data_IF_351000192323
#
_entry.id   IF_351000192323
#
_cell.length_a   1.000
_cell.length_b   1.000
_cell.length_c   1.000
_cell.angle_alpha   90.00
_cell.angle_beta   90.00
_cell.angle_gamma   90.00
#
_symmetry.space_group_name_H-M   'P 1'
#
loop_
_entity.id
_entity.type
_entity.pdbx_description
1 polymer ?
#
# COMPACT_ATOMS: atom_id res chain seq x y z
N UNK A 1 -18.35 -17.33 -6.74
CA UNK A 1 -17.63 -16.37 -7.05
C UNK A 1 -17.71 -15.67 -5.81
N UNK A 2 -16.78 -15.28 -4.89
CA UNK A 2 -17.07 -14.52 -3.76
C UNK A 2 -15.83 -13.55 -4.31
N UNK A 3 -16.99 -12.01 -4.24
CA UNK A 3 -16.35 -10.69 -4.72
C UNK A 3 -16.10 -9.93 -3.18
N UNK A 4 -15.36 -10.13 -2.68
CA UNK A 4 -14.35 -9.30 -1.41
C UNK A 4 -14.59 -7.52 -1.85
N UNK A 5 -16.05 -7.27 -0.94
CA UNK A 5 -16.21 -5.80 -1.25
C UNK A 5 -14.71 -4.77 -0.88
N UNK A 6 -14.75 -3.69 -1.65
CA UNK A 6 -13.35 -3.27 -2.07
C UNK A 6 -13.07 -2.84 0.00
N UNK A 7 -14.01 -2.26 0.07
CA UNK A 7 -14.06 -1.96 2.01
C UNK A 7 -13.57 -2.91 2.59
N UNK A 8 -13.93 -4.42 2.56
CA UNK A 8 -13.37 -5.80 3.46
C UNK A 8 -12.75 -5.36 4.06
N UNK A 9 -12.68 -5.98 5.79
CA UNK A 9 -11.56 -5.58 6.16
C UNK A 9 -10.51 -6.59 6.15
N UNK A 10 -9.32 -6.41 6.76
CA UNK A 10 -8.06 -7.65 6.87
C UNK A 10 -8.95 -8.91 7.64
N UNK A 11 -9.69 -8.30 8.79
CA UNK A 11 -10.31 -9.34 9.30
C UNK A 11 -11.35 -9.96 8.71
N UNK A 12 -12.12 -9.74 8.10
CA UNK A 12 -13.08 -10.54 7.33
C UNK A 12 -12.74 -11.30 6.09
N UNK A 13 -11.28 -10.79 5.38
CA UNK A 13 -10.59 -11.73 4.79
C UNK A 13 -9.83 -12.69 5.12
N UNK A 14 -9.28 -12.71 6.20
CA UNK A 14 -8.68 -13.94 6.63
C UNK A 14 -10.04 -15.00 7.22
N UNK A 15 -11.07 -14.22 7.69
CA UNK A 15 -11.90 -15.28 7.78
C UNK A 15 -12.50 -15.92 7.06
N UNK A 16 -12.56 -15.26 6.09
CA UNK A 16 -13.43 -16.07 4.31
C UNK A 16 -11.48 -17.18 4.15
N UNK A 17 -10.60 -16.61 3.97
CA UNK A 17 -9.76 -17.79 3.90
C UNK A 17 -9.30 -19.09 4.67
N UNK A 18 -9.96 -18.54 5.67
CA UNK A 18 -9.30 -19.82 7.09
C UNK A 18 -7.84 -19.58 7.46
N UNK A 19 -7.13 -18.63 6.85
CA UNK A 19 -5.95 -18.08 7.15
C UNK A 19 -5.31 -17.97 8.68
N UNK A 20 -4.50 -18.68 9.25
CA UNK A 20 -3.59 -18.63 10.30
C UNK A 20 -2.82 -17.06 10.58
N UNK A 21 -2.97 -16.99 11.32
CA UNK A 21 -1.90 -15.18 12.13
C UNK A 21 -0.84 -15.35 11.48
N UNK A 22 0.16 -16.56 10.98
CA UNK A 22 1.54 -16.44 10.58
C UNK A 22 1.45 -16.70 8.92
N UNK A 23 0.11 -17.38 8.51
CA UNK A 23 0.25 -17.73 6.96
C UNK A 23 0.04 -16.53 6.65
N UNK A 24 -0.89 -15.14 7.22
CA UNK A 24 -1.31 -13.90 6.47
C UNK A 24 -0.84 -12.71 6.74
N UNK A 25 0.35 -13.25 8.00
CA UNK A 25 1.31 -11.94 7.61
C UNK A 25 2.26 -12.07 6.58
N UNK A 26 3.26 -13.36 6.41
CA UNK A 26 3.59 -14.29 5.23
C UNK A 26 3.37 -13.88 3.69
N UNK A 27 1.75 -13.99 4.04
CA UNK A 27 0.92 -13.41 2.40
C UNK A 27 1.01 -11.80 1.90
N UNK A 28 0.74 -11.51 3.29
CA UNK A 28 1.08 -9.83 3.13
C UNK A 28 2.41 -9.68 2.91
N UNK A 29 3.67 -10.29 3.58
CA UNK A 29 4.80 -9.89 2.76
C UNK A 29 5.27 -10.11 1.30
N UNK A 30 4.83 -11.26 0.94
CA UNK A 30 5.35 -12.02 -0.59
C UNK A 30 4.64 -11.27 -1.10
N UNK A 31 3.00 -10.49 -0.89
CA UNK A 31 2.10 -9.99 -1.78
C UNK A 31 2.87 -8.74 -1.94
N UNK A 32 3.41 -8.19 -0.85
CA UNK A 32 3.77 -6.42 -0.98
C UNK A 32 5.05 -6.71 -2.18
N UNK A 33 5.85 -7.44 -1.85
CA UNK A 33 7.04 -7.80 -2.77
C UNK A 33 6.54 -7.76 -4.08
N UNK A 34 5.90 -8.82 -4.30
CA UNK A 34 5.49 -8.42 -5.92
C UNK A 34 4.41 -7.36 -6.28
N UNK A 35 3.75 -6.82 -5.63
CA UNK A 35 3.59 -5.25 -5.83
C UNK A 35 4.25 -4.28 -5.85
N UNK A 36 5.61 -4.64 -4.78
CA UNK A 36 6.74 -3.48 -5.51
C UNK A 36 7.42 -3.53 -6.38
N UNK A 37 8.01 -4.81 -6.95
CA UNK A 37 8.17 -4.99 -8.42
C UNK A 37 7.39 -5.20 -9.64
N UNK A 38 6.13 -5.01 -9.46
CA UNK A 38 5.19 -4.56 -10.30
C UNK A 38 4.81 -3.33 -10.76
N UNK A 39 5.11 -2.32 -9.92
CA UNK A 39 5.59 -0.93 -9.53
C UNK A 39 6.36 -0.42 -10.18
N UNK A 40 7.98 -1.34 -9.87
CA UNK A 40 9.01 -1.05 -10.49
C UNK A 40 8.74 -1.46 -12.32
N UNK A 41 8.52 -2.15 -12.74
CA UNK A 41 8.47 -2.70 -13.69
C UNK A 41 7.71 -1.75 -15.01
N UNK A 42 6.23 -1.43 -14.16
CA UNK A 42 5.51 -0.54 -14.81
C UNK A 42 4.62 0.99 -13.54
N UNK A 43 5.83 1.83 -13.54
CA UNK A 43 5.98 2.88 -12.65
C UNK A 43 4.48 3.48 -13.11
N UNK A 44 3.42 3.91 -12.22
CA UNK A 44 2.27 4.53 -12.24
C UNK A 44 1.01 3.69 -12.81
N UNK A 45 0.94 2.24 -13.48
CA UNK A 45 0.39 1.11 -13.42
C UNK A 45 -0.09 0.69 -12.11
N UNK A 46 -1.54 1.46 -12.11
CA UNK A 46 -2.47 0.98 -11.13
C UNK A 46 -3.02 -0.69 -11.71
N UNK A 47 -3.13 -1.63 -10.58
CA UNK A 47 -3.65 -3.22 -10.93
C UNK A 47 -5.16 -3.22 -11.66
N UNK A 48 -5.89 -2.22 -11.29
CA UNK A 48 -6.68 -2.32 -12.42
C UNK A 48 -6.42 -1.81 -14.18
N UNK A 49 -5.62 -1.52 -14.36
CA UNK A 49 -5.00 -1.52 -15.86
C UNK A 49 -4.58 -2.38 -16.20
N UNK A 50 -3.78 -3.41 -15.48
CA UNK A 50 -3.23 -4.86 -15.78
C UNK A 50 -4.45 -5.56 -16.44
N UNK A 51 -4.06 -6.32 -17.58
CA UNK A 51 -4.97 -7.08 -18.41
C UNK A 51 -5.14 -8.59 -17.59
N UNK A 52 -6.19 -8.98 -17.88
CA UNK A 52 -6.59 -10.22 -17.54
C UNK A 52 -5.43 -11.39 -17.61
N UNK A 53 -4.68 -11.22 -18.56
CA UNK A 53 -3.59 -12.28 -18.81
C UNK A 53 -2.62 -11.58 -17.39
N UNK A 54 -1.69 -10.81 -17.79
CA UNK A 54 -1.15 -10.44 -16.29
C UNK A 54 -1.59 -10.20 -15.15
N UNK A 55 -2.78 -10.28 -15.00
CA UNK A 55 -3.01 -10.42 -13.67
C UNK A 55 -3.21 -11.68 -13.28
N UNK A 56 -3.56 -12.85 -14.06
CA UNK A 56 -3.65 -13.97 -13.79
C UNK A 56 -1.92 -14.63 -13.44
N UNK A 57 -0.83 -14.45 -14.35
CA UNK A 57 0.62 -14.17 -14.36
C UNK A 57 0.99 -14.05 -12.89
N UNK A 58 0.54 -12.85 -12.48
CA UNK A 58 1.03 -12.37 -10.74
C UNK A 58 0.12 -13.12 -9.87
N UNK A 59 -1.05 -13.54 -9.89
CA UNK A 59 -1.62 -14.57 -9.23
C UNK A 59 -1.01 -16.00 -8.87
N UNK A 60 -0.66 -16.11 -10.37
CA UNK A 60 0.18 -18.03 -10.33
C UNK A 60 1.63 -17.40 -9.46
N UNK A 61 2.41 -16.13 -9.45
CA UNK A 61 3.39 -15.87 -8.81
C UNK A 61 3.07 -15.89 -7.63
N UNK A 62 2.54 -15.46 -6.92
CA UNK A 62 2.05 -15.55 -5.95
C UNK A 62 1.50 -16.81 -5.18
N UNK A 63 0.51 -17.28 -6.01
CA UNK A 63 0.57 -18.53 -5.70
C UNK A 63 1.53 -19.60 -5.38
N UNK A 64 2.23 -19.43 -6.28
CA UNK A 64 4.05 -20.37 -6.34
C UNK A 64 4.91 -19.68 -5.27
N UNK A 65 5.15 -18.65 -4.87
CA UNK A 65 5.93 -18.07 -4.24
C UNK A 65 5.08 -19.07 -2.34
N UNK A 66 3.75 -18.53 -2.36
CA UNK A 66 3.05 -19.05 -1.09
C UNK A 66 3.01 -20.86 -1.10
N UNK A 67 2.96 -21.48 -2.07
CA UNK A 67 3.44 -23.33 -2.21
C UNK A 67 4.96 -23.30 -1.65
N UNK A 68 5.95 -22.60 -2.20
CA UNK A 68 7.01 -22.88 -1.68
C UNK A 68 7.46 -22.77 -0.31
N UNK A 69 6.14 -21.48 0.51
CA UNK A 69 6.36 -21.08 1.66
C UNK A 69 5.46 -22.10 2.58
N UNK A 70 4.89 -23.41 2.13
CA UNK A 70 4.05 -24.60 2.36
C UNK A 70 2.99 -23.43 2.52
N UNK A 71 2.22 -22.22 2.69
CA UNK A 71 0.93 -21.49 2.77
C UNK A 71 -0.09 -21.84 1.74
N UNK A 72 -1.23 -22.69 1.97
CA UNK A 72 -1.86 -23.17 0.84
C UNK A 72 -3.73 -21.85 0.96
N UNK A 73 -3.06 -21.43 -0.27
CA UNK A 73 -4.70 -20.63 -0.49
C UNK A 73 -5.27 -21.48 -1.79
N UNK A 74 -6.62 -21.85 -1.13
CA UNK A 74 -7.55 -22.19 -1.95
C UNK A 74 -7.64 -21.82 -3.16
N UNK A 75 -7.86 -22.36 -4.55
CA UNK A 75 -8.24 -21.49 -5.79
C UNK A 75 -9.51 -20.65 -5.98
N UNK A 76 -10.25 -20.79 -4.79
CA UNK A 76 -11.69 -19.87 -4.45
C UNK A 76 -11.15 -18.50 -4.32
N UNK A 77 -10.32 -18.61 -3.63
CA UNK A 77 -9.42 -17.07 -2.92
C UNK A 77 -8.28 -16.21 -4.12
N UNK A 78 -8.14 -16.53 -4.81
CA UNK A 78 -8.29 -15.62 -6.27
C UNK A 78 -8.64 -14.27 -5.98
N UNK A 79 -9.98 -14.22 -5.54
CA UNK A 79 -10.45 -12.83 -5.25
C UNK A 79 -9.56 -12.44 -3.95
N UNK A 80 -9.19 -12.81 -3.04
CA UNK A 80 -8.31 -12.53 -2.09
C UNK A 80 -7.24 -11.95 -2.63
N UNK A 81 -6.43 -12.48 -3.30
CA UNK A 81 -5.20 -12.09 -3.99
C UNK A 81 -5.46 -10.84 -5.08
N UNK A 82 -6.19 -10.93 -5.46
CA UNK A 82 -6.81 -9.53 -6.59
C UNK A 82 -6.79 -8.14 -5.44
N UNK A 83 -8.04 -8.72 -4.78
CA UNK A 83 -8.35 -7.23 -3.77
C UNK A 83 -7.11 -6.62 -2.55
N UNK A 84 -6.64 -7.94 -2.64
CA UNK A 84 -5.06 -7.23 -1.68
C UNK A 84 -3.63 -6.19 -2.38
N UNK A 85 -3.94 -7.13 -3.89
CA UNK A 85 -2.71 -6.25 -4.76
C UNK A 85 -3.47 -4.83 -5.09
N UNK A 86 -5.29 -4.79 -5.17
CA UNK A 86 -5.71 -3.66 -5.86
C UNK A 86 -4.75 -2.51 -4.63
N UNK A 87 -5.02 -2.87 -3.30
CA UNK A 87 -4.72 -2.29 -2.08
C UNK A 87 -3.17 -1.69 -2.02
N UNK A 88 -2.47 -2.43 -2.39
CA UNK A 88 -0.99 -2.84 -2.35
C UNK A 88 -0.36 -1.81 -3.46
N UNK A 89 -0.37 -2.47 -4.42
CA UNK A 89 -0.23 -1.58 -5.85
C UNK A 89 -0.84 -0.16 -5.88
N UNK A 90 -1.97 0.29 -5.11
CA UNK A 90 -2.47 1.96 -4.68
C UNK A 90 -1.22 2.29 -4.14
N UNK A 91 -1.15 1.50 -2.88
CA UNK A 91 -0.46 2.26 -1.72
C UNK A 91 0.85 2.56 -2.01
N UNK A 92 1.43 1.40 -2.94
CA UNK A 92 3.04 1.33 -3.19
C UNK A 92 3.38 2.98 -4.34
N UNK A 93 2.31 3.45 -5.28
CA UNK A 93 2.32 4.29 -6.31
C UNK A 93 2.14 5.88 -5.12
N UNK A 94 1.33 5.50 -3.72
CA UNK A 94 1.30 6.68 -3.60
C UNK A 94 2.60 6.62 -2.26
N UNK A 95 2.83 6.03 -2.05
CA UNK A 95 4.38 6.31 -0.98
C UNK A 95 5.32 6.84 -2.54
N UNK A 96 5.30 6.13 -3.23
CA UNK A 96 6.10 6.59 -4.09
C UNK A 96 6.30 8.05 -4.17
N UNK A 97 5.16 8.68 -4.69
CA UNK A 97 4.70 9.90 -4.74
C UNK A 97 4.86 10.85 -4.23
N UNK A 98 4.58 10.12 -2.65
CA UNK A 98 4.92 11.37 -0.97
C UNK A 98 6.45 11.08 -0.99
N UNK A 99 7.29 10.21 -1.47
CA UNK A 99 8.66 10.10 -1.34
C UNK A 99 9.40 11.04 -2.10
N UNK A 100 8.42 11.18 -3.24
CA UNK A 100 9.34 12.30 -4.36
C UNK A 100 8.68 14.03 -3.49
N UNK A 101 8.23 14.21 -2.51
CA UNK A 101 7.36 15.36 -2.41
C UNK A 101 8.37 15.85 -1.36
N UNK A 102 8.66 14.98 -0.30
CA UNK A 102 9.09 15.19 0.32
C UNK A 102 10.81 15.49 0.48
N UNK A 103 11.41 14.86 -0.89
CA UNK A 103 12.94 15.52 -1.08
C UNK A 103 12.88 17.37 -1.22
N UNK A 104 12.11 18.12 -1.47
CA UNK A 104 11.59 18.87 -1.40
C UNK A 104 11.37 20.29 -0.38
N UNK A 105 11.05 19.99 0.98
CA UNK A 105 11.32 20.25 1.90
C UNK A 105 12.92 20.66 2.82
N UNK A 106 13.75 21.41 2.36
CA UNK A 106 14.99 21.59 3.04
C UNK A 106 14.92 21.48 4.73
N UNK A 107 16.20 21.70 4.89
CA UNK A 107 16.52 21.36 6.42
C UNK A 107 16.35 23.07 6.22
N UNK A 108 16.44 22.74 7.83
CA UNK A 108 15.78 23.96 8.96
C UNK A 108 16.13 23.76 10.34
N UNK A 109 17.52 24.33 10.31
CA UNK A 109 17.85 23.58 11.95
C UNK A 109 16.87 23.96 12.92
N UNK A 110 16.85 23.00 14.18
CA UNK A 110 16.33 23.23 15.28
C UNK A 110 17.26 23.55 15.96
N UNK A 111 17.29 25.23 16.29
CA UNK A 111 18.24 25.20 17.20
C UNK A 111 17.30 25.74 18.65
N UNK A 112 17.61 25.54 19.91
CA UNK A 112 16.94 25.36 20.99
C UNK A 112 16.40 26.74 21.34
N UNK A 113 15.24 26.66 22.04
CA UNK A 113 14.69 28.29 22.45
C UNK A 113 13.21 27.78 23.03
N UNK A 114 13.07 28.09 24.07
CA UNK A 114 11.86 27.86 25.43
C UNK A 114 11.36 29.28 24.14
N UNK A 115 9.96 29.86 24.68
CA UNK A 115 9.19 31.17 24.57
C UNK A 115 8.10 31.11 23.71
N UNK A 116 7.22 31.12 24.51
CA UNK A 116 5.77 32.27 24.88
C UNK A 116 5.45 33.21 23.27
N UNK A 117 4.65 33.15 23.00
CA UNK A 117 4.06 34.92 22.48
C UNK A 117 3.73 34.61 21.06
N UNK A 118 2.71 34.69 20.94
CA UNK A 118 1.58 35.13 19.03
C UNK A 118 2.20 36.37 19.18
N UNK A 119 3.06 36.67 18.38
CA UNK A 119 2.93 38.28 18.35
C UNK A 119 2.63 38.92 16.64
N UNK A 120 1.50 39.35 16.86
CA UNK A 120 0.82 39.44 15.20
C UNK A 120 2.05 40.99 14.85
N UNK A 121 2.88 40.71 13.90
CA UNK A 121 3.17 42.09 12.86
C UNK A 121 2.60 43.27 13.24
N UNK A 122 3.16 43.95 13.49
CA UNK A 122 2.80 45.38 13.53
C UNK A 122 2.58 46.11 12.02
N UNK A 123 1.35 46.42 11.67
CA UNK A 123 1.05 46.82 10.41
C UNK A 123 0.55 48.65 10.03
N UNK A 124 1.06 49.09 9.20
CA UNK A 124 1.05 50.68 9.41
C UNK A 124 -0.07 51.36 9.06
N UNK A 125 -0.38 50.73 8.25
CA UNK A 125 -1.57 50.94 6.72
C UNK A 125 -2.92 50.99 8.07
N UNK A 126 -3.07 50.31 8.68
CA UNK A 126 -4.21 49.65 9.45
C UNK A 126 -4.41 50.96 10.48
N UNK A 127 -3.33 51.54 11.23
CA UNK A 127 -3.57 52.16 12.78
C UNK A 127 -3.41 54.05 12.58
N UNK A 128 -3.83 54.69 11.98
CA UNK A 128 -4.37 56.04 11.52
C UNK A 128 -5.87 56.11 11.71
#
# INVERSE_FOLDING_TARGET
MFHLPTSASAEDVRAVGKLNSSDWDRFRIITREIAEECVKTSPNTGWRFYTAIQQREVISLIKSKLATENIWIWESEEDIIRWKMMILVRDVIRANKTSNTISQTSKTGVEAGAGLGSTRRFDPIRDI
#
